data_IF_767683492553
#
_entry.id   IF_767683492553
#
_cell.length_a   1.000
_cell.length_b   1.000
_cell.length_c   1.000
_cell.angle_alpha   90.00
_cell.angle_beta   90.00
_cell.angle_gamma   90.00
#
_symmetry.space_group_name_H-M   'P 1'
#
loop_
_entity.id
_entity.type
_entity.pdbx_description
1 polymer ?
#
# COMPACT_ATOMS: atom_id res chain seq x y z
N UNK A 1 -13.22 30.27 -11.17
CA UNK A 1 -12.68 29.32 -10.09
C UNK A 1 -11.76 28.21 -10.66
N UNK A 2 -11.96 27.64 -12.16
CA UNK A 2 -10.70 26.68 -12.24
C UNK A 2 -9.48 27.37 -12.86
N UNK A 3 -8.88 28.80 -12.97
CA UNK A 3 -7.76 29.45 -13.32
C UNK A 3 -7.24 28.95 -11.48
N UNK A 4 -8.10 29.37 -10.83
CA UNK A 4 -7.54 29.61 -9.41
C UNK A 4 -6.91 28.52 -8.96
N UNK A 5 -7.78 27.40 -9.52
CA UNK A 5 -7.34 25.78 -8.94
C UNK A 5 -6.00 25.66 -9.84
N UNK A 6 -5.82 25.73 -11.15
CA UNK A 6 -4.92 25.37 -11.94
C UNK A 6 -3.14 26.32 -11.52
N UNK A 7 -3.30 27.63 -11.03
CA UNK A 7 -2.05 28.04 -10.40
C UNK A 7 -2.32 27.11 -9.17
N UNK A 8 -3.00 26.89 -8.10
CA UNK A 8 -3.09 26.35 -6.96
C UNK A 8 -2.14 24.96 -7.27
N UNK A 9 -2.59 24.30 -7.94
CA UNK A 9 -2.06 22.77 -8.54
C UNK A 9 -0.16 23.25 -9.28
N UNK A 10 0.01 24.32 -10.04
CA UNK A 10 1.08 24.65 -10.26
C UNK A 10 2.13 24.95 -9.44
N UNK A 11 1.40 25.63 -7.77
CA UNK A 11 2.33 26.06 -6.97
C UNK A 11 2.72 25.09 -6.01
N UNK A 12 1.97 23.68 -6.07
CA UNK A 12 2.22 22.36 -4.87
C UNK A 12 3.10 21.72 -5.64
N UNK A 13 3.57 22.12 -7.27
CA UNK A 13 3.94 20.77 -8.49
C UNK A 13 5.43 20.95 -8.10
N UNK A 14 6.06 20.49 -7.57
CA UNK A 14 7.75 20.44 -7.57
C UNK A 14 8.13 19.89 -8.78
N UNK A 15 8.67 20.24 -9.59
CA UNK A 15 9.31 19.12 -10.92
C UNK A 15 10.91 19.50 -10.71
N UNK A 16 11.50 18.52 -10.63
CA UNK A 16 12.78 17.95 -10.51
C UNK A 16 13.19 18.60 -11.97
N UNK A 17 14.32 19.03 -12.08
CA UNK A 17 15.18 18.77 -13.79
C UNK A 17 15.62 17.81 -14.37
N UNK A 18 15.12 16.94 -13.72
CA UNK A 18 15.70 15.55 -14.19
C UNK A 18 14.45 14.60 -13.56
N UNK A 19 14.73 13.45 -14.72
CA UNK A 19 13.52 12.10 -14.06
C UNK A 19 14.61 11.44 -12.87
N UNK A 20 13.55 11.12 -11.91
CA UNK A 20 13.88 10.29 -10.42
C UNK A 20 13.77 9.07 -11.18
N UNK A 21 15.54 8.38 -11.03
CA UNK A 21 15.72 7.28 -11.43
C UNK A 21 15.50 6.17 -10.29
N UNK A 22 15.05 4.96 -10.66
CA UNK A 22 15.30 3.73 -9.72
C UNK A 22 17.09 3.82 -9.06
N UNK A 23 17.20 3.82 -7.81
CA UNK A 23 18.67 3.91 -7.26
C UNK A 23 19.54 4.88 -7.30
N UNK A 24 18.37 5.79 -7.72
CA UNK A 24 19.20 7.35 -7.84
C UNK A 24 19.24 7.77 -6.74
N UNK A 25 20.07 9.03 -6.32
CA UNK A 25 20.54 9.94 -5.29
C UNK A 25 18.99 9.51 -4.60
N UNK A 26 17.85 10.65 -4.70
CA UNK A 26 16.40 10.64 -4.62
C UNK A 26 15.98 9.28 -4.08
N UNK A 27 15.74 8.75 -4.08
CA UNK A 27 15.80 6.95 -3.95
C UNK A 27 16.78 6.67 -3.00
N UNK A 28 17.68 6.26 -3.07
CA UNK A 28 18.52 6.07 -2.40
C UNK A 28 18.56 6.30 -1.07
N UNK A 29 18.21 8.06 -0.63
CA UNK A 29 18.06 8.59 0.42
C UNK A 29 16.74 8.11 0.98
N UNK A 30 15.64 7.80 0.21
CA UNK A 30 14.60 7.13 0.99
C UNK A 30 14.68 5.67 1.15
N UNK A 31 15.43 5.19 0.67
CA UNK A 31 15.29 3.82 1.21
C UNK A 31 16.51 3.53 2.74
N UNK A 32 17.51 4.94 2.81
CA UNK A 32 18.14 4.84 3.89
C UNK A 32 17.40 5.28 5.34
N UNK A 33 16.57 6.28 4.79
CA UNK A 33 15.63 6.78 5.41
C UNK A 33 14.40 5.39 6.19
N UNK A 34 14.27 5.09 5.28
CA UNK A 34 13.04 3.79 5.51
C UNK A 34 13.53 2.88 6.36
N UNK A 35 15.04 2.95 6.28
CA UNK A 35 16.06 1.49 6.89
C UNK A 35 16.02 2.25 8.72
N UNK A 36 16.11 3.41 8.80
CA UNK A 36 16.14 3.97 10.21
C UNK A 36 15.25 4.19 10.69
N UNK A 37 13.85 4.44 9.99
CA UNK A 37 12.49 4.28 10.65
C UNK A 37 12.07 2.88 10.74
N UNK A 38 12.30 1.99 10.34
CA UNK A 38 12.33 0.26 10.94
C UNK A 38 12.88 0.15 11.77
N UNK A 39 14.50 0.27 11.99
CA UNK A 39 15.24 0.20 12.71
C UNK A 39 14.57 0.63 14.50
N UNK A 40 14.32 2.29 14.67
CA UNK A 40 13.77 2.87 15.55
C UNK A 40 12.29 2.40 16.03
N UNK A 41 11.62 2.20 14.68
CA UNK A 41 10.28 1.29 15.42
C UNK A 41 10.37 0.18 16.14
N UNK A 42 10.66 -0.86 15.29
CA UNK A 42 11.39 -2.06 16.00
C UNK A 42 12.19 -2.03 17.25
N UNK A 43 13.30 -1.04 17.88
CA UNK A 43 13.27 -0.68 18.76
C UNK A 43 12.86 -0.33 19.75
N UNK A 44 11.59 1.02 19.49
CA UNK A 44 10.59 1.25 20.42
C UNK A 44 9.43 0.32 20.62
N UNK A 45 9.04 -0.45 19.72
CA UNK A 45 7.86 -1.53 19.97
C UNK A 45 8.44 -2.87 20.69
N UNK A 46 9.91 -2.80 20.62
CA UNK A 46 10.39 -3.91 21.94
C UNK A 46 10.49 -3.41 22.85
N UNK A 47 10.39 -2.37 23.62
CA UNK A 47 10.59 -1.32 24.70
C UNK A 47 9.11 -1.02 25.21
N UNK A 48 8.18 -0.35 24.00
CA UNK A 48 7.08 -0.21 24.50
C UNK A 48 5.85 -0.62 23.16
N UNK A 49 5.71 -1.72 23.31
CA UNK A 49 4.83 -2.58 21.98
C UNK A 49 3.56 -1.65 21.70
N UNK A 50 2.40 -1.57 23.23
CA UNK A 50 1.63 -0.66 22.61
C UNK A 50 1.39 0.25 21.85
N UNK A 51 1.98 1.12 23.16
CA UNK A 51 2.12 2.46 22.85
C UNK A 51 3.20 3.25 21.35
N UNK A 52 4.03 2.35 20.63
CA UNK A 52 4.66 2.76 19.77
C UNK A 52 3.87 1.97 18.61
N UNK A 53 3.31 1.19 18.62
CA UNK A 53 2.48 0.63 17.47
C UNK A 53 1.32 1.49 17.60
N UNK A 54 0.72 1.88 18.35
CA UNK A 54 -0.42 2.69 17.97
C UNK A 54 -0.24 4.46 18.17
N UNK A 55 0.79 4.60 18.30
CA UNK A 55 1.42 6.17 17.86
C UNK A 55 1.83 5.90 16.27
N UNK A 56 2.19 4.91 15.86
CA UNK A 56 2.80 4.53 14.33
C UNK A 56 1.65 4.20 13.92
N UNK A 57 0.15 3.56 14.20
CA UNK A 57 -0.66 3.91 13.64
C UNK A 57 -1.89 4.77 12.80
N UNK A 58 -1.49 5.84 14.07
CA UNK A 58 -2.45 6.87 14.02
C UNK A 58 -1.21 8.50 12.90
N UNK A 59 -0.22 7.95 13.32
CA UNK A 59 0.62 8.71 12.39
C UNK A 59 0.59 8.87 11.06
N UNK A 60 0.53 7.14 10.66
CA UNK A 60 0.83 6.42 9.24
C UNK A 60 -0.95 6.63 8.67
N UNK A 61 -1.62 6.61 9.49
CA UNK A 61 -3.19 6.87 8.94
C UNK A 61 -2.90 8.90 9.12
N UNK A 62 -2.56 9.76 9.59
CA UNK A 62 -2.76 11.15 9.20
C UNK A 62 -1.76 11.12 8.06
N UNK A 63 -0.97 10.78 7.93
CA UNK A 63 0.07 11.32 6.80
C UNK A 63 -0.07 10.66 5.70
N UNK A 64 -1.06 9.48 5.89
CA UNK A 64 -1.15 8.55 4.40
C UNK A 64 -2.28 9.15 4.00
N UNK A 65 -3.72 9.80 4.78
CA UNK A 65 -4.76 10.46 4.03
C UNK A 65 -4.73 11.73 3.61
N UNK A 66 -3.28 12.25 4.36
CA UNK A 66 -3.43 13.95 3.71
C UNK A 66 -2.75 13.25 2.07
N UNK A 67 -1.66 12.34 2.44
CA UNK A 67 -0.91 12.52 0.78
C UNK A 67 -1.78 12.05 -0.27
N UNK A 68 -2.82 11.27 0.32
CA UNK A 68 -4.03 10.74 -0.67
C UNK A 68 -4.32 11.23 -1.23
N UNK A 69 -5.31 12.82 -0.64
CA UNK A 69 -6.04 13.88 -0.92
C UNK A 69 -5.33 14.59 -2.31
N UNK A 70 -3.54 14.54 -1.60
CA UNK A 70 -3.02 15.23 -2.38
C UNK A 70 -2.69 15.08 -3.49
N UNK A 71 -2.66 13.38 -3.37
CA UNK A 71 -2.99 12.83 -5.28
C UNK A 71 -3.85 12.49 -5.71
N UNK A 72 -4.91 12.86 -5.10
CA UNK A 72 -6.23 12.13 -5.66
C UNK A 72 -6.62 13.75 -6.45
N UNK A 73 -6.22 14.94 -5.59
CA UNK A 73 -6.67 16.35 -6.13
C UNK A 73 -5.60 16.68 -7.35
N UNK A 74 -4.54 15.81 -7.25
CA UNK A 74 -3.20 16.40 -8.50
C UNK A 74 -3.69 15.49 -9.73
N UNK A 75 -3.82 14.19 -9.80
CA UNK A 75 -4.36 13.45 -10.47
C UNK A 75 -5.84 13.43 -11.25
N UNK A 76 -6.62 13.96 -10.44
CA UNK A 76 -8.01 14.46 -10.71
C UNK A 76 -7.98 15.92 -11.69
N UNK A 77 -6.66 16.67 -11.88
CA UNK A 77 -6.87 17.65 -12.33
C UNK A 77 -6.22 17.96 -13.83
N UNK A 78 -6.69 18.01 -14.84
CA UNK A 78 -6.26 17.71 -15.90
C UNK A 78 -6.78 18.99 -16.68
N UNK A 79 -5.91 19.39 -17.79
CA UNK A 79 -6.65 20.67 -18.69
C UNK A 79 -7.31 21.58 -18.14
N UNK A 80 -7.15 22.31 -16.90
CA UNK A 80 -7.91 23.22 -16.48
C UNK A 80 -8.92 23.22 -15.79
N UNK A 81 -9.36 21.49 -15.59
CA UNK A 81 -10.41 20.59 -15.14
C UNK A 81 -10.42 20.27 -14.07
N UNK A 82 -11.54 20.00 -13.29
CA UNK A 82 -11.12 18.76 -12.26
C UNK A 82 -12.10 17.56 -12.86
N UNK A 83 -11.40 16.52 -13.12
CA UNK A 83 -12.45 15.19 -13.63
C UNK A 83 -11.60 14.28 -12.65
N UNK A 84 -12.69 13.55 -11.60
CA UNK A 84 -12.16 12.65 -11.00
C UNK A 84 -11.88 11.16 -11.55
N UNK A 85 -10.34 11.18 -11.23
CA UNK A 85 -9.94 9.37 -12.19
C UNK A 85 -10.26 8.68 -10.78
N UNK A 86 -10.99 7.84 -11.75
CA UNK A 86 -11.32 6.43 -10.82
C UNK A 86 -10.40 5.21 -10.58
N UNK A 87 -9.33 5.35 -11.46
CA UNK A 87 -8.47 4.64 -12.07
C UNK A 87 -7.32 5.12 -10.33
N UNK A 88 -7.27 6.44 -9.77
CA UNK A 88 -6.49 6.36 -8.71
C UNK A 88 -7.00 6.08 -7.64
N UNK A 89 -8.45 5.60 -7.53
CA UNK A 89 -8.97 5.44 -6.47
C UNK A 89 -8.30 4.60 -5.57
N UNK A 90 -7.97 5.05 -4.21
CA UNK A 90 -7.06 4.40 -3.20
C UNK A 90 -7.72 2.98 -2.84
N UNK A 91 -7.65 1.76 -3.73
CA UNK A 91 -8.24 0.75 -3.30
C UNK A 91 -6.74 -0.64 -4.00
N UNK A 92 -5.85 -0.02 -4.34
CA UNK A 92 -4.88 -0.58 -4.58
C UNK A 92 -4.14 -1.49 -3.61
N UNK A 93 -3.66 -2.35 -3.80
CA UNK A 93 -3.16 -3.45 -2.83
C UNK A 93 -1.73 -2.45 -1.77
N UNK A 94 -0.86 -1.97 -2.03
CA UNK A 94 -0.38 -0.80 -1.10
C UNK A 94 -0.95 0.58 -0.98
N UNK A 95 -2.66 0.67 -1.14
CA UNK A 95 -3.43 1.74 -0.65
C UNK A 95 -4.33 0.75 1.06
N UNK A 96 -4.32 -0.34 1.02
CA UNK A 96 -5.31 -0.65 1.99
C UNK A 96 -4.67 -0.56 3.07
N UNK A 97 -3.54 0.09 3.37
CA UNK A 97 -2.81 0.36 4.60
C UNK A 97 -3.57 1.90 5.10
N UNK A 98 -4.11 2.68 4.34
CA UNK A 98 -4.79 3.66 4.79
C UNK A 98 -6.58 3.19 5.43
N UNK A 99 -6.89 2.30 5.44
CA UNK A 99 -7.74 1.42 5.87
C UNK A 99 -7.44 1.14 7.14
N UNK A 100 -6.69 0.11 6.88
CA UNK A 100 -6.22 -0.97 8.09
C UNK A 100 -5.55 0.03 9.45
N UNK A 101 -4.98 0.79 8.96
CA UNK A 101 -4.61 1.89 9.87
C UNK A 101 -5.34 2.39 10.75
N UNK A 102 -6.06 3.38 10.06
CA UNK A 102 -7.34 3.98 10.21
C UNK A 102 -8.34 3.33 11.40
N UNK A 103 -8.73 1.99 11.34
CA UNK A 103 -9.53 1.15 11.99
C UNK A 103 -8.49 0.39 13.15
N UNK A 104 -7.23 0.57 12.41
CA UNK A 104 -5.74 -0.23 13.75
C UNK A 104 -6.47 1.32 15.33
N UNK A 105 -6.12 2.65 14.44
CA UNK A 105 -6.06 3.39 15.29
C UNK A 105 -7.23 3.59 16.49
N UNK A 106 -8.47 3.19 15.35
CA UNK A 106 -10.24 3.11 16.49
C UNK A 106 -9.96 2.11 17.44
N UNK A 107 -9.95 1.23 16.98
CA UNK A 107 -10.44 -0.02 17.60
C UNK A 107 -9.23 -0.33 18.79
N UNK A 108 -7.85 0.33 18.54
CA UNK A 108 -6.98 -0.31 19.74
C UNK A 108 -6.74 -1.40 20.19
N UNK A 109 -7.37 -2.45 19.92
CA UNK A 109 -7.54 -3.69 21.08
C UNK A 109 -8.49 -4.68 20.49
N UNK A 110 -8.94 -6.01 20.82
CA UNK A 110 -9.61 -6.90 20.39
C UNK A 110 -9.23 -8.03 19.32
N UNK A 111 -9.46 -8.66 18.99
CA UNK A 111 -9.59 -10.01 17.84
C UNK A 111 -9.11 -9.66 16.30
N UNK A 112 -10.21 -8.29 16.16
CA UNK A 112 -10.25 -7.72 14.90
C UNK A 112 -8.72 -6.53 14.61
N UNK A 113 -8.71 -5.90 15.90
CA UNK A 113 -7.19 -5.49 16.25
C UNK A 113 -6.21 -5.86 15.98
N UNK A 114 -6.08 -7.35 16.86
CA UNK A 114 -5.01 -8.39 16.37
C UNK A 114 -4.76 -8.84 15.42
N UNK A 115 -5.21 -9.15 14.33
CA UNK A 115 -6.09 -9.35 12.73
C UNK A 115 -5.33 -8.36 11.87
N UNK A 116 -5.62 -7.12 12.02
CA UNK A 116 -5.40 -6.01 10.82
C UNK A 116 -4.25 -6.13 11.61
N UNK A 117 -3.41 -5.84 12.86
CA UNK A 117 -2.36 -5.76 13.29
C UNK A 117 -0.94 -6.68 12.30
N UNK A 118 -1.53 -7.91 12.73
CA UNK A 118 -0.84 -8.68 11.71
C UNK A 118 -0.86 -8.59 10.35
N UNK A 119 -1.89 -8.31 9.94
CA UNK A 119 -2.00 -7.97 8.40
C UNK A 119 -1.19 -7.13 7.75
N UNK A 120 -0.93 -5.66 9.06
CA UNK A 120 -0.19 -4.80 8.84
C UNK A 120 1.66 -5.36 8.66
N UNK A 121 2.06 -6.25 9.66
CA UNK A 121 2.71 -6.70 9.79
C UNK A 121 3.34 -7.59 8.90
N UNK A 122 2.74 -8.27 8.00
CA UNK A 122 2.79 -8.97 6.54
C UNK A 122 2.19 -8.49 5.50
N UNK A 123 1.09 -8.49 5.07
CA UNK A 123 1.08 -7.86 3.49
C UNK A 123 1.51 -6.35 3.28
N UNK A 124 1.25 -5.58 4.39
CA UNK A 124 1.46 -4.08 4.40
C UNK A 124 2.61 -3.99 4.14
N UNK A 125 3.65 -4.48 5.15
CA UNK A 125 5.20 -4.80 5.01
C UNK A 125 5.59 -5.55 4.03
N UNK A 126 5.34 -6.21 3.22
CA UNK A 126 5.71 -6.78 1.65
C UNK A 126 5.08 -6.25 0.35
N UNK A 127 3.80 -5.27 0.68
CA UNK A 127 2.90 -4.39 -0.45
C UNK A 127 4.13 -2.83 -0.26
N UNK A 128 4.99 -2.45 0.77
CA UNK A 128 6.26 -1.53 1.46
C UNK A 128 7.11 -1.77 0.51
N UNK A 129 7.74 -3.18 0.72
CA UNK A 129 8.89 -3.46 -0.01
C UNK A 129 8.96 -3.86 -1.36
N UNK A 130 8.08 -4.38 -1.58
CA UNK A 130 7.55 -4.48 -3.18
C UNK A 130 7.96 -3.40 -4.15
N UNK A 131 6.68 -2.21 -3.68
CA UNK A 131 7.12 -1.25 -4.08
C UNK A 131 8.74 -0.44 -4.14
N UNK A 132 8.91 -0.53 -3.24
CA UNK A 132 10.47 0.37 -2.60
C UNK A 132 11.72 -0.48 -3.22
N UNK A 133 11.63 -1.82 -3.41
CA UNK A 133 12.60 -2.65 -3.56
C UNK A 133 12.35 -2.76 -4.94
N UNK A 134 11.34 -3.77 -5.54
CA UNK A 134 11.48 -4.69 -6.60
C UNK A 134 10.57 -3.97 -7.93
N UNK A 135 9.49 -2.81 -7.69
CA UNK A 135 9.16 -2.14 -8.49
C UNK A 135 9.16 -0.48 -8.37
N UNK A 136 10.00 -0.17 -8.37
CA UNK A 136 10.76 1.66 -8.07
C UNK A 136 9.79 2.31 -8.42
N UNK A 137 9.97 2.10 -10.08
CA UNK A 137 9.27 2.76 -11.08
C UNK A 137 8.14 3.14 -11.19
N UNK A 138 7.15 2.20 -10.19
CA UNK A 138 5.91 2.68 -10.22
C UNK A 138 6.01 3.65 -9.75
N UNK A 139 6.48 4.32 -8.67
CA UNK A 139 6.13 5.36 -7.68
C UNK A 139 7.60 6.54 -8.31
N UNK A 140 8.03 6.20 -8.57
CA UNK A 140 9.42 7.26 -9.33
C UNK A 140 9.00 7.68 -10.97
N UNK A 141 8.35 7.01 -11.76
CA UNK A 141 8.46 7.14 -13.00
C UNK A 141 7.06 7.80 -13.17
N UNK A 142 5.65 7.87 -12.67
CA UNK A 142 4.85 8.38 -12.63
C UNK A 142 4.40 10.16 -12.53
N UNK A 143 5.66 10.52 -12.04
CA UNK A 143 5.17 12.11 -11.73
C UNK A 143 6.11 12.69 -12.94
N UNK A 144 6.73 12.43 -13.83
CA UNK A 144 7.02 12.96 -14.81
C UNK A 144 8.33 14.28 -14.50
N UNK A 145 9.08 13.66 -13.54
CA UNK A 145 10.15 14.67 -12.69
C UNK A 145 9.05 15.02 -11.52
N UNK A 146 8.00 14.78 -10.92
CA UNK A 146 7.41 15.82 -10.39
C UNK A 146 7.70 15.12 -8.44
N UNK A 147 8.56 15.95 -7.72
CA UNK A 147 9.06 15.46 -6.37
C UNK A 147 7.64 15.28 -5.26
N UNK A 148 6.95 16.20 -5.55
CA UNK A 148 5.80 16.30 -4.68
C UNK A 148 4.82 14.76 -4.59
N UNK A 149 4.52 14.48 -6.27
CA UNK A 149 4.19 13.25 -6.15
C UNK A 149 4.95 11.76 -5.85
N UNK A 150 6.51 12.03 -6.14
CA UNK A 150 7.27 10.94 -5.40
C UNK A 150 7.39 10.59 -4.12
N UNK A 151 7.28 12.09 -3.19
CA UNK A 151 7.11 12.33 -2.33
C UNK A 151 5.91 11.67 -1.67
N UNK A 152 5.20 11.67 -1.90
CA UNK A 152 4.11 11.51 -1.89
C UNK A 152 3.81 9.75 -1.72
N UNK A 153 4.11 9.78 -2.69
CA UNK A 153 4.42 7.96 -3.06
C UNK A 153 5.65 6.93 -1.71
N UNK A 154 6.60 7.78 -2.27
CA UNK A 154 7.52 7.00 -1.47
C UNK A 154 7.20 7.17 0.32
N UNK A 155 7.15 8.60 1.30
CA UNK A 155 6.38 8.23 2.01
C UNK A 155 5.69 7.46 2.71
N UNK A 156 4.44 6.87 2.47
CA UNK A 156 3.35 5.94 2.64
C UNK A 156 4.33 4.54 2.77
N UNK A 157 4.91 4.43 1.84
CA UNK A 157 5.41 3.04 1.84
C UNK A 157 6.62 3.15 3.10
N UNK A 158 7.59 4.26 3.02
CA UNK A 158 8.32 4.36 4.30
C UNK A 158 7.33 4.08 5.50
N UNK A 159 6.00 4.43 5.82
CA UNK A 159 5.46 4.38 7.08
C UNK A 159 4.78 2.94 6.63
N UNK A 160 4.57 2.37 5.78
CA UNK A 160 3.82 0.70 5.46
C UNK A 160 4.97 -0.14 6.24
N UNK A 161 7.11 0.17 5.73
CA UNK A 161 7.51 -0.68 5.90
C UNK A 161 7.92 -0.40 7.88
N UNK A 162 8.12 0.85 8.64
CA UNK A 162 8.08 1.00 9.64
C UNK A 162 7.15 0.36 10.58
N UNK A 163 5.74 1.14 10.25
CA UNK A 163 4.54 0.55 11.11
C UNK A 163 4.55 -1.30 11.18
N UNK A 164 4.77 -1.93 9.69
CA UNK A 164 4.91 -3.38 9.08
C UNK A 164 5.65 -4.02 10.47
N UNK A 165 7.12 -3.43 10.43
CA UNK A 165 7.99 -4.49 11.17
C UNK A 165 7.49 -4.31 12.58
N UNK A 166 7.27 -2.85 13.06
CA UNK A 166 6.33 -2.86 14.50
C UNK A 166 5.14 -3.51 14.20
N UNK A 167 4.50 -3.48 13.85
CA UNK A 167 3.31 -4.57 13.96
C UNK A 167 3.81 -6.33 14.47
N UNK A 168 4.58 -6.51 13.33
CA UNK A 168 5.30 -8.17 13.19
C UNK A 168 5.58 -8.04 14.62
N UNK A 169 6.62 -7.53 15.25
CA UNK A 169 6.81 -7.38 16.40
C UNK A 169 6.04 -7.79 17.17
N UNK A 170 5.31 -6.61 17.55
CA UNK A 170 4.44 -7.12 18.32
C UNK A 170 3.45 -8.03 18.01
N UNK A 171 3.03 -8.56 17.23
CA UNK A 171 2.48 -9.61 17.06
C UNK A 171 3.22 -11.11 17.96
N UNK A 172 4.18 -10.87 17.00
CA UNK A 172 5.70 -12.05 17.41
C UNK A 172 5.39 -11.87 18.89
N UNK A 173 6.12 -11.10 19.64
CA UNK A 173 6.10 -11.06 21.45
C UNK A 173 4.50 -11.64 22.13
N UNK A 174 3.26 -11.43 21.34
CA UNK A 174 2.19 -12.00 22.18
C UNK A 174 2.09 -12.84 21.52
N UNK A 175 2.84 -14.18 20.87
CA UNK A 175 2.81 -15.46 20.11
C UNK A 175 1.68 -15.11 18.99
N UNK A 176 2.01 -16.14 17.43
CA UNK A 176 1.19 -16.16 16.60
C UNK A 176 0.31 -17.20 16.71
N UNK A 177 -0.87 -17.59 16.85
CA UNK A 177 -1.94 -18.17 17.35
C UNK A 177 -2.22 -18.96 15.75
N UNK A 178 -2.53 -19.95 15.78
CA UNK A 178 -3.47 -20.35 13.90
C UNK A 178 -4.77 -19.54 13.97
N UNK A 179 -5.66 -18.98 15.13
CA UNK A 179 -6.87 -18.14 15.03
C UNK A 179 -6.02 -16.71 14.41
N UNK A 180 -5.36 -16.49 15.22
CA UNK A 180 -4.95 -15.16 14.52
C UNK A 180 -4.48 -15.39 12.80
N UNK A 181 -3.33 -16.41 13.11
CA UNK A 181 -2.84 -16.02 11.08
C UNK A 181 -4.28 -16.53 10.44
N UNK A 182 -5.12 -17.38 10.94
CA UNK A 182 -6.53 -17.22 10.08
C UNK A 182 -7.48 -16.25 9.69
N UNK A 183 -7.32 -15.08 11.37
CA UNK A 183 -7.80 -13.78 11.07
C UNK A 183 -7.28 -13.02 10.17
N UNK A 184 -5.62 -13.01 9.78
CA UNK A 184 -4.99 -12.79 8.88
C UNK A 184 -5.20 -12.91 6.94
N UNK A 185 -5.60 -13.61 6.88
CA UNK A 185 -5.74 -14.47 5.75
C UNK A 185 -7.38 -14.21 5.54
N UNK A 186 -8.24 -13.73 6.82
CA UNK A 186 -9.76 -13.19 6.56
C UNK A 186 -9.84 -11.93 6.70
N UNK A 187 -8.87 -10.99 6.69
CA UNK A 187 -8.87 -9.80 6.42
C UNK A 187 -8.13 -9.33 4.98
N UNK A 188 -7.16 -10.31 5.02
CA UNK A 188 -7.04 -10.09 3.40
C UNK A 188 -7.45 -10.57 2.31
N UNK A 189 -8.55 -11.44 2.34
CA UNK A 189 -9.65 -12.09 1.35
C UNK A 189 -10.91 -11.24 1.64
N UNK A 190 -10.98 -10.58 2.97
CA UNK A 190 -12.18 -9.34 2.93
C UNK A 190 -11.98 -8.31 1.81
N UNK A 191 -10.18 -7.96 2.51
CA UNK A 191 -10.20 -6.77 0.95
C UNK A 191 -10.15 -7.33 -0.25
N UNK A 192 -9.39 -8.18 -0.74
CA UNK A 192 -9.74 -8.74 -2.09
C UNK A 192 -11.18 -8.82 -2.63
N UNK A 193 -11.88 -9.32 -1.78
CA UNK A 193 -13.08 -9.21 -1.82
C UNK A 193 -14.32 -7.87 -2.35
N UNK A 194 -14.06 -6.96 -1.73
CA UNK A 194 -14.11 -5.55 -1.74
C UNK A 194 -13.66 -4.74 -3.45
N UNK A 195 -11.86 -4.99 -3.61
CA UNK A 195 -11.52 -4.95 -4.67
C UNK A 195 -12.52 -5.44 -5.65
N UNK A 196 -12.85 -6.76 -6.25
CA UNK A 196 -12.93 -7.14 -7.01
C UNK A 196 -14.50 -6.62 -7.17
N UNK A 197 -15.55 -6.17 -5.94
CA UNK A 197 -16.82 -5.54 -6.29
C UNK A 197 -16.39 -4.11 -7.03
N UNK A 198 -15.41 -3.31 -6.13
CA UNK A 198 -14.96 -2.05 -6.98
C UNK A 198 -14.32 -2.30 -8.82
N UNK A 199 -13.89 -3.43 -8.69
CA UNK A 199 -13.46 -3.49 -10.31
C UNK A 199 -14.88 -4.12 -11.36
N UNK A 200 -15.45 -4.58 -10.76
CA UNK A 200 -16.59 -5.18 -11.54
C UNK A 200 -17.44 -3.47 -11.25
N UNK A 201 -18.14 -2.97 -10.16
CA UNK A 201 -19.01 -1.81 -10.28
C UNK A 201 -18.42 -0.71 -10.35
N UNK A 202 -17.46 0.10 -10.57
CA UNK A 202 -16.87 1.04 -10.83
C UNK A 202 -16.91 1.58 -12.48
N UNK A 203 -16.37 0.69 -13.08
CA UNK A 203 -16.43 0.48 -14.65
C UNK A 203 -17.71 0.89 -15.04
N UNK A 204 -18.57 0.25 -14.92
CA UNK A 204 -20.28 -0.28 -15.16
C UNK A 204 -21.04 1.60 -14.62
N UNK A 205 -20.04 2.28 -13.52
CA UNK A 205 -20.99 3.38 -13.14
C UNK A 205 -20.64 4.55 -13.69
N UNK A 206 -19.10 4.52 -13.86
CA UNK A 206 -18.31 5.75 -14.28
C UNK A 206 -17.84 5.57 -15.95
N UNK A 207 -18.32 4.60 -16.24
CA UNK A 207 -17.24 4.59 -17.79
C UNK A 207 -16.07 4.30 -17.67
N UNK A 208 -15.09 4.72 -16.74
CA UNK A 208 -13.70 4.14 -16.60
C UNK A 208 -12.97 3.10 -16.25
N UNK A 209 -12.19 2.45 -16.77
CA UNK A 209 -11.60 1.01 -16.10
C UNK A 209 -10.41 1.23 -15.17
N UNK A 210 -10.52 0.53 -14.20
CA UNK A 210 -10.48 0.61 -13.39
C UNK A 210 -9.19 -1.02 -12.41
N UNK A 211 -8.58 -1.04 -11.99
CA UNK A 211 -7.63 -2.36 -11.65
C UNK A 211 -7.05 -2.38 -10.06
N UNK A 212 -8.46 -2.55 -9.63
CA UNK A 212 -8.26 -2.39 -7.63
C UNK A 212 -6.99 -3.84 -7.72
N UNK A 213 -6.65 -4.09 -6.65
CA UNK A 213 -5.58 -4.94 -6.59
C UNK A 213 -4.89 -5.64 -7.56
N UNK A 214 -4.57 -4.63 -8.54
CA UNK A 214 -4.36 -5.14 -9.81
C UNK A 214 -4.53 -6.86 -10.19
N UNK A 215 -5.75 -7.38 -9.86
CA UNK A 215 -6.93 -8.26 -10.24
C UNK A 215 -7.55 -8.51 -11.16
N UNK A 216 -8.03 -7.25 -11.90
CA UNK A 216 -9.06 -6.89 -12.65
C UNK A 216 -8.73 -7.54 -13.81
N UNK A 217 -9.83 -8.72 -14.23
CA UNK A 217 -9.76 -9.71 -16.05
C UNK A 217 -9.95 -8.70 -17.13
N UNK A 218 -10.94 -7.65 -16.66
CA UNK A 218 -11.15 -6.43 -17.87
C UNK A 218 -10.26 -5.64 -17.96
N UNK A 219 -9.23 -5.18 -17.04
CA UNK A 219 -8.30 -4.42 -17.42
C UNK A 219 -6.75 -4.65 -16.64
N UNK A 220 -6.27 -5.80 -17.15
CA UNK A 220 -4.75 -6.14 -16.24
C UNK A 220 -4.03 -5.50 -16.39
N UNK A 221 -3.07 -5.64 -15.85
CA UNK A 221 -1.87 -4.77 -15.27
C UNK A 221 -0.37 -4.74 -16.41
N UNK A 222 -0.47 -3.74 -16.82
CA UNK A 222 0.65 -3.87 -18.05
C UNK A 222 2.07 -3.63 -17.91
N UNK A 223 2.15 -3.45 -16.42
CA UNK A 223 3.83 -3.35 -15.95
C UNK A 223 4.41 -4.78 -15.27
N UNK A 224 5.60 -4.57 -15.17
CA UNK A 224 6.57 -5.79 -14.53
C UNK A 224 6.26 -5.04 -13.26
N UNK A 225 6.44 -6.31 -12.34
CA UNK A 225 6.47 -7.87 -12.50
C UNK A 225 5.08 -8.40 -12.95
N UNK A 226 4.35 -8.10 -12.44
CA UNK A 226 2.98 -9.36 -13.05
C UNK A 226 2.59 -8.64 -14.06
N UNK A 227 3.02 -7.79 -15.47
CA UNK A 227 3.11 -8.05 -16.66
C UNK A 227 3.61 -9.10 -17.44
N UNK A 228 4.74 -9.90 -17.08
CA UNK A 228 5.50 -11.01 -17.29
C UNK A 228 3.98 -12.42 -17.87
N UNK A 229 3.21 -11.95 -16.67
CA UNK A 229 1.80 -13.04 -16.67
C UNK A 229 0.37 -12.95 -16.97
N UNK A 230 0.71 -11.47 -17.58
CA UNK A 230 -0.24 -10.95 -18.58
C UNK A 230 -0.90 -12.01 -19.64
N UNK A 231 -0.02 -12.41 -20.67
CA UNK A 231 0.25 -13.14 -21.86
C UNK A 231 -0.64 -14.58 -21.72
N UNK A 232 -0.14 -14.74 -20.67
CA UNK A 232 -0.20 -16.30 -19.64
C UNK A 232 -1.45 -16.68 -19.45
N UNK A 233 -2.10 -15.20 -18.47
CA UNK A 233 -3.54 -15.12 -18.08
C UNK A 233 -4.57 -14.64 -19.04
N UNK A 234 -4.32 -14.65 -20.25
CA UNK A 234 -5.17 -13.18 -21.07
C UNK A 234 -6.04 -14.78 -21.87
N UNK A 235 -5.67 -15.95 -21.50
CA UNK A 235 -6.26 -16.98 -22.72
C UNK A 235 -6.94 -17.71 -21.15
N UNK A 236 -7.42 -16.94 -20.03
CA UNK A 236 -8.61 -17.72 -18.88
C UNK A 236 -8.32 -16.64 -18.12
N UNK A 237 -9.56 -16.47 -17.65
CA UNK A 237 -10.13 -14.66 -17.06
C UNK A 237 -9.57 -14.83 -15.66
N UNK A 238 -10.08 -16.18 -15.07
CA UNK A 238 -9.25 -16.30 -13.80
C UNK A 238 -8.15 -16.50 -13.26
N UNK A 239 -7.18 -16.97 -14.52
CA UNK A 239 -6.10 -17.04 -14.52
C UNK A 239 -5.30 -16.02 -13.57
N UNK A 240 -4.97 -14.89 -13.89
CA UNK A 240 -4.31 -13.70 -13.67
C UNK A 240 -4.60 -12.95 -11.93
N UNK A 241 -5.90 -12.89 -11.91
CA UNK A 241 -6.59 -12.54 -10.32
C UNK A 241 -6.08 -14.10 -9.39
N UNK A 242 -6.12 -15.25 -9.46
CA UNK A 242 -5.74 -16.42 -8.91
C UNK A 242 -4.11 -16.20 -8.61
N UNK A 243 -3.60 -15.90 -9.76
CA UNK A 243 -1.74 -15.99 -9.59
C UNK A 243 -1.69 -14.69 -8.23
N UNK A 244 -1.83 -13.53 -8.83
CA UNK A 244 -1.73 -12.35 -7.97
C UNK A 244 -2.53 -12.63 -6.12
N UNK A 245 -3.29 -13.51 -6.16
CA UNK A 245 -3.78 -14.13 -4.76
C UNK A 245 -3.08 -14.77 -4.45
N UNK A 246 -2.50 -16.47 -5.14
CA UNK A 246 -1.54 -17.01 -4.53
C UNK A 246 -0.06 -16.23 -4.51
N UNK A 247 0.26 -15.54 -4.96
CA UNK A 247 1.44 -14.57 -4.94
C UNK A 247 1.75 -14.03 -3.72
N UNK A 248 0.57 -13.60 -3.13
CA UNK A 248 0.04 -12.35 -2.08
C UNK A 248 0.29 -13.16 -0.91
N UNK A 249 -0.41 -14.64 -1.29
CA UNK A 249 -0.69 -15.44 0.25
C UNK A 249 1.01 -16.37 0.50
N UNK A 250 1.33 -16.66 -0.70
CA UNK A 250 2.63 -17.63 -0.37
C UNK A 250 3.33 -16.64 0.35
N UNK A 251 3.78 -15.71 -0.28
CA UNK A 251 4.75 -15.06 -0.12
C UNK A 251 4.57 -14.21 1.44
N UNK A 252 3.60 -13.62 1.92
CA UNK A 252 3.34 -13.25 3.44
C UNK A 252 2.58 -14.27 3.96
N UNK A 253 2.21 -15.48 3.48
CA UNK A 253 1.99 -16.63 4.83
C UNK A 253 3.03 -17.69 5.19
N UNK A 254 4.00 -17.64 4.42
CA UNK A 254 5.19 -18.53 4.23
C UNK A 254 6.14 -17.72 5.65
N UNK A 255 6.17 -16.47 5.52
CA UNK A 255 7.05 -15.59 6.86
C UNK A 255 5.75 -15.78 8.02
N UNK A 256 4.66 -15.83 8.14
CA UNK A 256 3.97 -15.91 9.01
C UNK A 256 3.93 -17.45 9.89
N UNK A 257 4.02 -18.38 9.03
CA UNK A 257 4.45 -19.58 9.46
C UNK A 257 5.90 -20.24 10.63
N UNK A 258 6.68 -19.44 9.85
CA UNK A 258 8.03 -19.65 10.57
C UNK A 258 8.09 -18.82 11.66
N UNK A 259 7.25 -17.96 12.06
CA UNK A 259 6.63 -17.36 13.20
C UNK A 259 5.73 -17.60 13.85
N UNK A 260 4.90 -18.46 13.53
CA UNK A 260 3.98 -19.44 14.42
C UNK A 260 4.67 -20.37 15.74
N UNK A 261 4.14 -19.98 16.90
CA UNK A 261 4.14 -20.61 17.96
C UNK A 261 4.19 -22.16 18.17
N UNK A 262 5.06 -22.68 17.95
CA UNK A 262 4.75 -24.14 18.10
C UNK A 262 3.97 -24.53 19.35
N UNK A 263 4.12 -23.84 20.08
CA UNK A 263 3.79 -24.47 21.62
C UNK A 263 3.06 -24.06 22.56
N UNK A 264 1.72 -23.55 21.29
CA UNK A 264 0.32 -23.02 21.61
C UNK A 264 -0.64 -24.52 20.91
#
# INVERSE_FOLDING_TARGET
MEQKLAEFRNKITFFADHRLAPFGTFHCVCLAVTLVSMVLAAYFTIKKPEKTLYFLFVLSTVIMWLGEAYKQFYESFSNGKFVYQWYYFPFQFCSTPLYVYLLCSILKKGKLYDALSLYSGTYCLFAGASVLLISPTTVLGTGNGNYGIAIQSMLPHTLMMATGISALVYSAKRGISLKLFLGNIAVFLSLLAVAEILNFGLPVWTGQDVNMYFISASYPTQGNPLGIFRDYYSSTPFGYPLLVVVYCLVFTEVACLFALDRKS
#
